data_IF_879611042090
#
_entry.id   IF_879611042090
#
_cell.length_a   1.000
_cell.length_b   1.000
_cell.length_c   1.000
_cell.angle_alpha   90.00
_cell.angle_beta   90.00
_cell.angle_gamma   90.00
#
_symmetry.space_group_name_H-M   'P 1'
#
loop_
_entity.id
_entity.type
_entity.pdbx_description
1 polymer ?
#
# COMPACT_ATOMS: atom_id res chain seq x y z
N UNK A 1 12.05 25.81 -17.40
CA UNK A 1 12.72 25.50 -17.97
C UNK A 1 13.55 24.13 -17.28
N UNK A 2 13.14 22.73 -18.10
CA UNK A 2 13.52 21.07 -17.79
C UNK A 2 13.80 20.63 -18.59
N UNK A 3 13.99 20.60 -19.88
CA UNK A 3 14.61 19.95 -21.13
C UNK A 3 15.73 20.54 -21.44
N UNK A 4 16.92 19.85 -21.01
CA UNK A 4 18.27 19.87 -22.11
C UNK A 4 18.19 18.39 -23.23
N UNK A 5 17.55 18.78 -24.37
CA UNK A 5 17.70 17.65 -24.95
C UNK A 5 19.41 17.56 -25.59
N UNK A 6 19.70 16.62 -24.58
CA UNK A 6 20.95 15.97 -25.29
C UNK A 6 21.16 14.51 -26.15
N UNK A 7 21.24 15.67 -27.19
CA UNK A 7 21.34 14.98 -28.99
C UNK A 7 22.48 14.43 -28.26
N UNK A 8 23.13 13.16 -28.70
CA UNK A 8 24.25 12.12 -28.92
C UNK A 8 24.83 11.49 -27.51
N UNK A 9 23.81 10.64 -27.17
CA UNK A 9 24.49 9.82 -25.78
C UNK A 9 23.58 8.56 -26.31
N UNK A 10 24.27 7.12 -26.96
CA UNK A 10 23.22 5.64 -26.91
C UNK A 10 22.81 5.47 -26.17
N UNK A 11 21.06 5.59 -25.89
CA UNK A 11 20.36 5.84 -24.82
C UNK A 11 20.91 4.16 -24.02
N UNK A 12 20.39 4.67 -23.06
CA UNK A 12 21.36 3.46 -21.77
C UNK A 12 20.37 1.89 -22.46
N UNK A 13 18.98 2.78 -23.06
CA UNK A 13 18.17 1.13 -23.18
C UNK A 13 18.68 0.38 -24.66
N UNK A 14 19.35 1.46 -25.74
CA UNK A 14 19.60 0.49 -26.63
C UNK A 14 21.12 0.00 -26.34
N UNK A 15 22.05 0.29 -25.78
CA UNK A 15 23.47 -0.62 -24.84
C UNK A 15 22.60 -1.78 -24.22
N UNK A 16 21.16 -1.72 -23.38
CA UNK A 16 21.06 -3.00 -22.74
C UNK A 16 20.27 -3.69 -23.52
N UNK A 17 19.54 -3.32 -24.65
CA UNK A 17 19.20 -4.28 -25.95
C UNK A 17 20.09 -5.03 -26.98
N UNK A 18 21.63 -4.27 -27.10
CA UNK A 18 22.56 -4.95 -27.17
C UNK A 18 23.33 -6.05 -26.91
N UNK A 19 22.48 -6.58 -25.49
CA UNK A 19 23.00 -7.85 -24.79
C UNK A 19 22.12 -9.05 -25.12
N UNK A 20 23.28 -10.23 -25.26
CA UNK A 20 22.57 -11.19 -26.15
C UNK A 20 21.57 -12.25 -24.94
N UNK A 21 21.77 -11.91 -23.97
CA UNK A 21 20.73 -12.17 -22.99
C UNK A 21 19.86 -11.02 -21.69
N UNK A 22 19.43 -10.05 -22.53
CA UNK A 22 18.76 -9.02 -21.73
C UNK A 22 17.29 -9.13 -21.55
N UNK A 23 16.61 -9.35 -20.74
CA UNK A 23 15.49 -9.62 -19.92
C UNK A 23 14.45 -8.41 -20.25
N UNK A 24 13.64 -8.63 -20.41
CA UNK A 24 11.77 -7.67 -20.10
C UNK A 24 12.17 -7.10 -18.47
N UNK A 25 12.43 -7.66 -17.48
CA UNK A 25 12.76 -7.31 -16.38
C UNK A 25 13.56 -6.03 -16.02
N UNK A 26 14.84 -6.48 -16.42
CA UNK A 26 15.98 -5.20 -16.69
C UNK A 26 15.80 -4.12 -17.52
N UNK A 27 14.91 -4.13 -18.30
CA UNK A 27 14.62 -3.52 -19.16
C UNK A 27 13.10 -2.25 -18.85
N UNK A 28 12.26 -3.04 -18.14
CA UNK A 28 11.65 -2.40 -17.27
C UNK A 28 11.70 -1.59 -16.11
N UNK A 29 12.72 -2.15 -15.09
CA UNK A 29 13.74 -1.19 -14.37
C UNK A 29 14.53 0.08 -14.50
N UNK A 30 14.44 0.39 -15.96
CA UNK A 30 15.17 1.52 -16.66
C UNK A 30 14.17 2.88 -16.09
N UNK A 31 14.89 3.90 -15.84
CA UNK A 31 13.90 5.49 -15.51
C UNK A 31 13.53 5.87 -16.88
N UNK A 32 14.20 5.85 -17.82
CA UNK A 32 13.62 6.20 -19.04
C UNK A 32 12.83 5.61 -20.19
N UNK A 33 12.76 4.35 -19.70
CA UNK A 33 11.91 3.18 -20.75
C UNK A 33 10.70 3.80 -21.34
N UNK A 34 9.61 4.40 -20.24
CA UNK A 34 8.95 5.28 -21.01
C UNK A 34 8.82 6.17 -21.87
N UNK A 35 10.01 7.25 -21.58
CA UNK A 35 10.30 8.20 -22.47
C UNK A 35 10.82 7.59 -23.67
N UNK A 36 11.52 6.58 -23.84
CA UNK A 36 12.11 5.84 -25.24
C UNK A 36 11.27 5.19 -25.71
N UNK A 37 10.09 4.92 -25.52
CA UNK A 37 9.10 4.21 -25.91
C UNK A 37 8.15 5.26 -26.62
N UNK A 38 7.95 6.42 -25.66
CA UNK A 38 7.16 7.45 -26.40
C UNK A 38 8.34 8.48 -27.60
N UNK A 39 9.18 8.25 -27.54
CA UNK A 39 10.36 8.69 -28.32
C UNK A 39 10.44 7.47 -29.23
N UNK A 40 9.85 6.60 -29.60
CA UNK A 40 9.53 5.92 -30.45
C UNK A 40 10.40 4.76 -31.12
N UNK A 41 11.86 4.67 -30.12
CA UNK A 41 12.49 3.70 -30.01
C UNK A 41 12.32 2.46 -30.57
N UNK A 42 13.04 2.32 -32.06
CA UNK A 42 12.70 1.09 -32.83
C UNK A 42 13.05 -0.59 -31.82
N UNK A 43 14.20 -0.36 -31.15
CA UNK A 43 14.40 -1.40 -31.23
C UNK A 43 13.83 -1.86 -29.81
N UNK A 44 13.47 -0.76 -28.82
CA UNK A 44 12.78 -1.00 -28.03
C UNK A 44 11.24 -1.64 -28.19
N UNK A 45 10.90 -0.80 -29.18
CA UNK A 45 9.30 -1.38 -29.80
C UNK A 45 9.56 -2.98 -30.34
N UNK A 46 10.77 -3.31 -30.95
CA UNK A 46 10.28 -4.48 -31.83
C UNK A 46 11.22 -5.75 -30.69
N UNK A 47 11.74 -5.11 -29.67
CA UNK A 47 11.51 -5.81 -28.32
C UNK A 47 9.99 -6.18 -27.62
N UNK A 48 9.74 -5.23 -27.04
CA UNK A 48 8.54 -5.36 -26.45
C UNK A 48 7.32 -5.86 -27.27
N UNK A 49 7.26 -6.05 -28.47
CA UNK A 49 6.30 -6.53 -29.36
C UNK A 49 6.81 -8.01 -29.67
N UNK A 50 7.92 -8.47 -28.78
CA UNK A 50 8.47 -10.00 -29.22
C UNK A 50 7.20 -10.63 -28.20
N UNK A 51 6.82 -11.83 -28.66
CA UNK A 51 5.81 -13.00 -28.40
C UNK A 51 5.75 -13.09 -26.71
N UNK A 52 7.19 -13.63 -26.34
CA UNK A 52 7.29 -13.74 -24.96
C UNK A 52 7.22 -12.23 -24.35
N UNK A 53 7.68 -11.23 -24.29
CA UNK A 53 7.72 -10.01 -23.93
C UNK A 53 6.16 -9.85 -23.31
N UNK A 54 5.32 -9.55 -24.57
CA UNK A 54 3.83 -9.36 -24.72
C UNK A 54 3.44 -10.48 -23.87
N UNK A 55 3.26 -11.72 -23.63
CA UNK A 55 2.88 -12.33 -22.82
C UNK A 55 3.29 -12.29 -21.17
N UNK A 56 4.42 -12.10 -21.00
CA UNK A 56 5.07 -11.39 -19.54
C UNK A 56 4.60 -9.99 -19.05
N UNK A 57 4.25 -9.46 -19.94
CA UNK A 57 3.62 -8.06 -19.62
C UNK A 57 2.41 -8.22 -19.61
N UNK A 58 1.82 -9.09 -20.05
CA UNK A 58 -0.05 -9.53 -19.75
C UNK A 58 0.38 -10.43 -18.16
N UNK A 59 1.24 -10.99 -17.87
CA UNK A 59 1.50 -11.76 -17.06
C UNK A 59 1.24 -10.76 -15.26
N UNK A 60 2.04 -9.94 -16.04
CA UNK A 60 2.69 -9.09 -14.66
C UNK A 60 1.93 -8.36 -14.33
N UNK A 61 0.53 -7.78 -15.04
CA UNK A 61 -0.74 -7.03 -15.08
C UNK A 61 -2.23 -7.80 -14.79
N UNK A 62 -1.98 -9.12 -14.76
CA UNK A 62 -3.30 -10.04 -14.93
C UNK A 62 -2.90 -11.01 -13.39
N UNK A 63 -2.01 -11.30 -12.81
CA UNK A 63 -1.38 -12.05 -11.69
C UNK A 63 -1.13 -11.30 -10.79
N UNK A 64 -1.52 -11.83 -9.61
CA UNK A 64 -1.08 -11.58 -8.28
C UNK A 64 0.35 -11.11 -8.04
N UNK A 65 0.75 -10.28 -7.50
CA UNK A 65 2.35 -9.89 -7.05
C UNK A 65 2.46 -11.22 -5.96
N UNK A 66 3.66 -12.01 -6.40
CA UNK A 66 4.14 -13.19 -5.24
C UNK A 66 4.37 -12.53 -3.71
N UNK A 67 3.60 -13.79 -3.09
CA UNK A 67 3.41 -13.03 -1.57
C UNK A 67 4.68 -12.32 -0.86
N UNK A 68 6.03 -12.76 -1.37
CA UNK A 68 6.70 -11.99 -1.14
C UNK A 68 7.34 -10.76 -0.97
N UNK A 69 6.74 -10.13 -2.66
CA UNK A 69 6.64 -8.61 -2.64
C UNK A 69 5.81 -8.00 -1.81
N UNK A 70 4.66 -8.38 -1.60
CA UNK A 70 3.52 -8.19 -0.47
C UNK A 70 4.42 -7.98 1.28
N UNK A 71 5.34 -9.34 0.97
CA UNK A 71 5.60 -9.49 2.67
C UNK A 71 7.01 -8.34 3.04
N UNK A 72 7.69 -8.06 1.69
CA UNK A 72 9.05 -6.83 1.57
C UNK A 72 7.95 -5.66 1.91
N UNK A 73 7.13 -5.51 1.45
CA UNK A 73 6.48 -3.74 1.44
C UNK A 73 5.76 -3.78 2.33
N UNK A 74 5.21 -4.82 3.57
CA UNK A 74 4.66 -4.49 4.54
C UNK A 74 5.42 -4.61 5.72
N UNK A 75 7.01 -5.15 5.91
CA UNK A 75 8.27 -5.05 6.44
C UNK A 75 8.66 -3.72 6.92
N UNK A 76 9.00 -3.12 5.22
CA UNK A 76 9.49 -2.06 4.64
C UNK A 76 8.46 -0.60 5.35
N UNK A 77 7.30 -0.90 5.47
CA UNK A 77 6.19 -0.54 5.79
C UNK A 77 5.51 -0.41 7.53
N UNK A 78 5.89 -1.57 8.26
CA UNK A 78 5.47 -1.59 9.60
C UNK A 78 6.66 -1.59 10.54
N UNK A 79 7.97 -1.66 9.71
CA UNK A 79 8.97 -0.84 10.08
C UNK A 79 9.52 0.44 10.04
N UNK A 80 8.97 1.32 9.31
CA UNK A 80 9.15 2.53 9.21
C UNK A 80 7.87 3.63 9.96
N UNK A 81 8.21 4.52 11.44
CA UNK A 81 7.71 5.07 11.97
C UNK A 81 7.67 6.37 11.32
N UNK A 82 8.17 6.84 9.90
CA UNK A 82 8.09 8.00 8.98
C UNK A 82 6.88 7.46 7.95
N UNK A 83 6.68 6.42 7.19
CA UNK A 83 5.49 5.62 6.65
C UNK A 83 4.36 5.52 7.23
N UNK A 84 4.64 5.12 8.44
CA UNK A 84 3.14 4.78 9.43
C UNK A 84 2.52 6.11 9.96
N UNK A 85 3.40 7.15 10.43
CA UNK A 85 2.70 8.59 10.30
C UNK A 85 1.89 8.88 9.10
N UNK A 86 2.57 8.66 7.70
CA UNK A 86 2.01 9.44 6.67
C UNK A 86 0.43 8.38 6.46
N UNK A 87 0.33 7.18 6.64
CA UNK A 87 -0.37 6.50 6.60
C UNK A 87 -1.55 6.94 8.05
N UNK A 88 -0.99 7.75 8.93
CA UNK A 88 -2.20 7.64 10.63
C UNK A 88 -2.63 9.20 9.99
N UNK A 89 -1.69 10.01 9.30
CA UNK A 89 -2.49 11.34 8.82
C UNK A 89 -3.52 11.39 7.92
N UNK A 90 -3.87 10.57 7.32
CA UNK A 90 -4.83 10.03 6.93
C UNK A 90 -6.05 10.05 7.19
N UNK A 91 -6.04 9.82 8.90
CA UNK A 91 -7.15 9.99 9.79
C UNK A 91 -7.18 11.56 9.78
N UNK A 92 -6.65 12.58 9.83
CA UNK A 92 -7.04 13.72 10.44
C UNK A 92 -7.76 15.07 9.31
N UNK A 93 -8.04 14.02 8.24
CA UNK A 93 -8.76 14.74 7.20
C UNK A 93 -10.29 14.87 7.90
N UNK A 94 -11.25 16.13 7.35
CA UNK A 94 -12.04 16.18 7.75
C UNK A 94 -13.41 14.91 7.28
N UNK A 95 -14.21 14.34 7.97
CA UNK A 95 -15.47 13.56 7.24
C UNK A 95 -16.21 14.45 6.44
N UNK A 96 -16.80 13.35 5.22
CA UNK A 96 -16.58 11.98 5.07
C UNK A 96 -15.46 11.66 4.04
N UNK A 97 -14.46 10.88 4.77
CA UNK A 97 -13.69 10.62 3.84
C UNK A 97 -14.01 9.53 2.66
N UNK A 98 -12.44 9.61 1.60
CA UNK A 98 -13.05 8.88 0.18
C UNK A 98 -13.58 7.60 0.61
N UNK A 99 -14.65 6.53 0.48
CA UNK A 99 -14.80 5.61 0.59
C UNK A 99 -13.64 4.05 0.12
N UNK A 100 -12.97 4.63 -1.32
CA UNK A 100 -12.21 4.20 -1.85
C UNK A 100 -11.08 3.96 -1.33
N UNK A 101 -10.33 5.27 -0.94
CA UNK A 101 -9.15 5.41 0.21
C UNK A 101 -9.37 4.99 1.77
N UNK A 102 -10.67 4.87 2.30
CA UNK A 102 -10.61 4.44 3.37
C UNK A 102 -10.70 2.64 3.05
N UNK A 103 -10.90 2.00 2.31
CA UNK A 103 -10.77 0.70 1.83
C UNK A 103 -9.77 0.38 1.58
N UNK A 104 -8.52 1.34 1.06
CA UNK A 104 -7.34 1.22 1.30
C UNK A 104 -6.34 1.49 2.48
N UNK A 105 -7.40 2.17 2.78
CA UNK A 105 -6.15 2.44 4.48
C UNK A 105 -6.65 1.26 5.27
N UNK A 106 -8.10 1.09 5.62
CA UNK A 106 -8.23 0.13 6.08
C UNK A 106 -7.83 -1.45 6.16
N UNK A 107 -7.86 -2.05 4.76
CA UNK A 107 -7.15 -3.04 4.52
C UNK A 107 -5.40 -2.76 4.66
N UNK A 108 -4.89 -1.78 4.32
CA UNK A 108 -3.57 -1.68 4.61
C UNK A 108 -3.03 -2.08 6.40
N UNK A 109 -3.93 -1.32 6.94
CA UNK A 109 -3.88 -1.65 8.54
C UNK A 109 -4.32 -2.39 8.98
N UNK A 110 -5.59 -2.95 8.50
CA UNK A 110 -5.37 -4.23 8.74
C UNK A 110 -4.58 -5.55 8.37
N UNK A 111 -4.26 -5.18 7.29
CA UNK A 111 -2.64 -6.14 6.78
C UNK A 111 -1.36 -6.28 7.75
N UNK A 112 -1.11 -4.77 7.98
CA UNK A 112 0.00 -4.43 8.78
C UNK A 112 -0.11 -5.48 10.74
N UNK A 113 -1.32 -5.08 10.55
CA UNK A 113 -1.83 -6.00 12.12
C UNK A 113 -1.81 -6.87 12.31
N UNK A 114 -2.18 -7.61 11.43
CA UNK A 114 -2.53 -8.94 10.91
C UNK A 114 -0.48 -9.84 10.75
N UNK A 115 0.12 -8.98 9.94
CA UNK A 115 1.65 -10.18 9.62
C UNK A 115 2.34 -9.00 10.81
N UNK A 116 2.56 -7.74 11.29
CA UNK A 116 3.43 -7.26 11.77
C UNK A 116 3.27 -6.59 13.31
N UNK A 117 1.91 -7.15 14.23
CA UNK A 117 1.12 -7.06 15.23
C UNK A 117 1.90 -5.91 16.13
N UNK A 118 3.09 -6.86 16.55
CA UNK A 118 3.73 -6.18 17.95
C UNK A 118 4.36 -4.36 17.23
N UNK A 119 4.79 -4.06 16.37
CA UNK A 119 5.31 -3.21 15.80
C UNK A 119 4.70 -2.01 15.44
N UNK A 120 3.15 -2.63 15.07
CA UNK A 120 1.81 -1.70 14.64
C UNK A 120 1.38 -1.30 15.58
N UNK A 121 1.28 -2.44 16.73
CA UNK A 121 0.50 -2.16 18.29
C UNK A 121 1.66 -0.87 18.72
N UNK A 122 2.81 -1.31 18.97
CA UNK A 122 3.59 -0.11 19.31
C UNK A 122 3.27 1.23 19.24
N UNK A 123 3.86 1.53 17.27
CA UNK A 123 3.54 2.48 17.14
C UNK A 123 2.13 3.65 17.33
N UNK A 124 0.60 2.63 17.15
CA UNK A 124 -0.27 3.05 17.73
C UNK A 124 -0.56 3.40 19.15
N UNK A 125 -0.28 2.50 19.83
CA UNK A 125 -0.16 2.36 21.51
C UNK A 125 0.58 4.37 21.34
N UNK A 126 1.34 4.69 20.82
CA UNK A 126 2.07 6.23 20.86
C UNK A 126 0.90 7.33 20.16
N UNK A 127 -0.38 6.72 19.84
CA UNK A 127 -0.78 7.95 19.28
C UNK A 127 -2.39 8.17 20.12
N UNK A 128 -2.61 8.53 21.15
CA UNK A 128 -3.57 8.46 22.08
C UNK A 128 -4.42 8.96 21.85
N UNK A 129 -4.72 9.32 20.27
CA UNK A 129 -5.95 10.12 19.43
C UNK A 129 -6.34 8.62 18.21
N UNK A 130 -5.42 7.68 18.33
CA UNK A 130 -5.88 7.07 16.72
C UNK A 130 -7.03 6.32 16.92
N UNK A 131 -7.62 6.23 17.98
CA UNK A 131 -8.94 5.55 18.13
C UNK A 131 -10.21 6.24 18.02
N UNK A 132 -10.21 7.30 18.74
CA UNK A 132 -11.24 8.66 18.20
C UNK A 132 -10.81 9.16 17.02
N UNK A 133 -9.97 9.46 15.97
CA UNK A 133 -9.76 9.44 14.92
C UNK A 133 -10.51 8.41 14.07
N UNK A 134 -10.42 6.94 14.30
CA UNK A 134 -11.09 6.07 13.66
C UNK A 134 -12.50 6.11 13.83
N UNK A 135 -12.70 6.57 15.20
CA UNK A 135 -14.05 6.51 15.53
C UNK A 135 -14.99 8.11 14.84
N UNK A 136 -14.15 9.15 14.51
CA UNK A 136 -14.74 10.34 13.96
C UNK A 136 -14.82 9.82 12.26
N UNK A 137 -14.76 8.66 12.18
CA UNK A 137 -15.01 8.28 10.36
C UNK A 137 -15.71 6.70 10.60
N UNK A 138 -16.19 6.77 11.38
CA UNK A 138 -17.49 5.54 11.95
C UNK A 138 -18.45 5.21 10.53
N UNK A 139 -18.85 6.53 9.88
CA UNK A 139 -19.71 6.17 9.36
C UNK A 139 -19.47 5.60 7.40
N UNK A 140 -18.22 5.43 7.47
CA UNK A 140 -17.68 4.45 6.25
C UNK A 140 -17.66 2.84 6.60
N UNK A 141 -17.84 2.22 5.89
CA UNK A 141 -18.00 1.13 5.95
C UNK A 141 -16.52 0.44 6.33
N UNK A 142 -15.63 1.03 5.80
CA UNK A 142 -13.85 0.04 5.94
C UNK A 142 -13.60 0.87 7.06
N UNK A 143 -13.84 1.61 7.79
CA UNK A 143 -13.40 2.41 8.89
C UNK A 143 -13.91 1.64 10.28
N UNK A 144 -15.74 0.99 10.17
CA UNK A 144 -16.26 0.18 10.81
C UNK A 144 -15.17 -1.29 11.19
N UNK A 145 -14.85 -1.66 9.72
CA UNK A 145 -14.48 -2.97 9.42
C UNK A 145 -12.87 -2.94 10.23
N UNK A 146 -12.41 -1.76 9.83
CA UNK A 146 -11.16 -1.78 10.70
C UNK A 146 -11.45 -1.78 11.99
N UNK A 147 -12.24 -1.09 13.24
CA UNK A 147 -12.07 -1.13 14.35
C UNK A 147 -12.85 -2.29 14.84
N UNK A 148 -13.61 -3.35 13.76
CA UNK A 148 -13.84 -4.36 14.20
C UNK A 148 -12.66 -6.11 14.32
N UNK A 149 -11.73 -5.44 13.41
CA UNK A 149 -10.36 -6.34 13.45
C UNK A 149 -9.66 -5.85 14.35
N UNK A 150 -9.29 -4.63 14.69
CA UNK A 150 -8.57 -4.21 15.91
C UNK A 150 -8.88 -4.62 17.32
N UNK A 151 -10.32 -4.71 17.13
CA UNK A 151 -10.93 -5.53 18.82
C UNK A 151 -10.87 -7.09 19.16
N UNK A 152 -11.02 -7.77 17.18
CA UNK A 152 -10.69 -9.41 16.66
C UNK A 152 -9.34 -9.61 17.37
N UNK A 153 -7.87 -8.78 16.81
CA UNK A 153 -7.06 -9.41 16.61
C UNK A 153 -6.03 -9.15 17.26
N UNK A 154 -6.21 -7.76 18.71
CA UNK A 154 -5.36 -7.05 19.17
C UNK A 154 -5.63 -7.78 20.78
N UNK A 155 -4.75 -9.36 21.14
CA UNK A 155 -4.96 -9.70 22.58
C UNK A 155 -4.14 -8.95 23.14
N UNK A 156 -3.58 -8.04 23.31
CA UNK A 156 -3.29 -7.35 24.24
C UNK A 156 -4.27 -6.41 24.92
N UNK A 157 -4.73 -7.00 26.12
CA UNK A 157 -5.90 -5.86 26.81
C UNK A 157 -6.17 -4.67 26.72
N UNK A 158 -5.16 -3.64 25.98
CA UNK A 158 -4.68 -2.41 26.68
C UNK A 158 -5.24 -1.41 25.62
N UNK A 159 -5.00 -1.77 23.93
CA UNK A 159 -5.77 -1.48 23.23
C UNK A 159 -7.58 -1.85 22.64
N UNK A 160 -8.07 -2.60 23.53
CA UNK A 160 -8.66 -3.17 23.78
C UNK A 160 -10.00 -2.09 24.58
N UNK A 161 -9.19 -2.41 25.89
CA UNK A 161 -9.61 -1.53 26.84
C UNK A 161 -10.02 0.03 26.65
N UNK A 162 -8.90 0.49 26.00
CA UNK A 162 -9.19 2.07 25.39
C UNK A 162 -10.35 2.34 24.11
N UNK A 163 -10.74 0.87 23.26
CA UNK A 163 -11.80 0.78 22.50
C UNK A 163 -12.74 0.83 23.34
N UNK A 164 -12.79 0.11 24.67
CA UNK A 164 -14.16 -0.29 25.15
C UNK A 164 -14.20 1.22 26.34
N UNK A 165 -12.87 1.83 26.56
CA UNK A 165 -13.31 2.73 27.68
C UNK A 165 -13.71 4.38 26.65
N UNK A 166 -13.76 3.95 25.53
CA UNK A 166 -14.39 4.92 24.53
C UNK A 166 -16.00 4.83 23.88
N UNK A 167 -16.04 3.24 24.47
CA UNK A 167 -17.32 3.00 24.39
C UNK A 167 -18.42 3.24 25.01
N UNK A 168 -18.34 4.26 25.84
CA UNK A 168 -19.47 5.93 25.97
C UNK A 168 -20.28 6.18 24.82
N UNK A 169 -19.32 6.13 23.62
CA UNK A 169 -19.77 6.79 22.41
C UNK A 169 -20.26 5.64 21.29
N UNK A 170 -19.97 3.88 21.55
CA UNK A 170 -19.90 3.33 20.56
C UNK A 170 -21.38 2.55 20.59
N UNK A 171 -22.46 2.74 19.66
CA UNK A 171 -23.80 1.82 20.17
C UNK A 171 -23.63 0.26 20.50
N UNK A 172 -24.20 0.30 21.42
CA UNK A 172 -23.96 -1.13 22.04
C UNK A 172 -24.85 -2.52 21.38
N UNK A 173 -25.02 -2.07 20.40
CA UNK A 173 -24.74 -3.16 19.27
C UNK A 173 -24.00 -3.97 18.80
N UNK A 174 -22.85 -2.81 18.93
CA UNK A 174 -21.63 -3.88 18.23
C UNK A 174 -20.73 -4.24 19.51
N UNK A 175 -21.19 -3.92 20.75
CA UNK A 175 -20.16 -5.02 22.07
C UNK A 175 -20.50 -6.31 22.38
N UNK A 176 -21.59 -6.83 21.50
CA UNK A 176 -22.11 -8.34 21.66
C UNK A 176 -22.47 -8.55 23.25
N UNK A 177 -22.99 -7.73 23.99
CA UNK A 177 -23.75 -8.56 25.20
C UNK A 177 -24.94 -9.26 24.63
N UNK A 178 -24.75 -10.47 23.97
CA UNK A 178 -25.61 -11.44 24.10
C UNK A 178 -26.50 -11.50 25.20
N UNK A 179 -27.74 -10.98 24.96
CA UNK A 179 -29.05 -11.27 26.12
C UNK A 179 -28.98 -12.23 27.00
N UNK A 180 -28.94 -12.36 27.93
CA UNK A 180 -29.50 -13.45 28.94
C UNK A 180 -31.34 -13.74 28.36
#
# INVERSE_FOLDING_TARGET
MFWKFDLNTTSHVDKLLEKEDVTLHELMDEDDILQECKAQNRKLLDFLCKQQCMEELVSLITHDPPLDMEEKINDKLGGDETLLNILYDFLDHEPPLNPLLASFFSKTIGNLIARKTEQVITFLKKKDQFISLVLKHIDTSAMMDLLLRLISCVEPAALRQEVLNVSGSIPSFLLGEAGK
#
